data_IF_269199188054
#
_entry.id   IF_269199188054
#
_cell.length_a   1.000
_cell.length_b   1.000
_cell.length_c   1.000
_cell.angle_alpha   90.00
_cell.angle_beta   90.00
_cell.angle_gamma   90.00
#
_symmetry.space_group_name_H-M   'P 1'
#
loop_
_entity.id
_entity.type
_entity.pdbx_description
1 polymer ?
#
# COMPACT_ATOMS: atom_id res chain seq x y z
N UNK A 1 -6.56 28.39 -2.39
CA UNK A 1 -7.53 26.91 -3.09
C UNK A 1 -6.44 25.77 -2.38
N UNK A 2 -5.39 25.49 -2.99
CA UNK A 2 -4.84 24.55 -2.01
C UNK A 2 -4.98 24.49 -0.73
N UNK A 3 -4.59 25.31 -0.02
CA UNK A 3 -4.41 25.44 1.36
C UNK A 3 -5.66 25.16 2.14
N UNK A 4 -6.94 26.05 1.64
CA UNK A 4 -8.20 25.44 2.13
C UNK A 4 -8.30 24.21 1.49
N UNK A 5 -8.28 23.21 0.23
CA UNK A 5 -8.38 21.94 -0.09
C UNK A 5 -7.56 21.55 1.30
N UNK A 6 -6.22 21.55 1.33
CA UNK A 6 -5.40 20.56 2.34
C UNK A 6 -6.24 20.59 4.09
N UNK A 7 -6.71 21.69 4.20
CA UNK A 7 -8.04 21.88 5.63
C UNK A 7 -8.95 21.22 5.32
N UNK A 8 -9.83 21.27 4.56
CA UNK A 8 -10.86 20.37 4.33
C UNK A 8 -10.78 19.02 4.15
N UNK A 9 -9.70 18.90 3.61
CA UNK A 9 -9.49 16.66 3.47
C UNK A 9 -8.44 16.44 5.03
N UNK A 10 -8.40 17.51 5.50
CA UNK A 10 -7.64 17.01 6.93
C UNK A 10 -5.89 17.07 7.08
N UNK A 11 -5.76 17.28 5.94
CA UNK A 11 -4.24 17.15 5.82
C UNK A 11 -3.13 18.18 6.27
N UNK A 12 -3.97 19.37 6.99
CA UNK A 12 -3.16 20.42 7.95
C UNK A 12 -4.59 21.01 8.53
N UNK A 13 -4.13 21.41 10.11
CA UNK A 13 -4.93 21.88 10.57
C UNK A 13 -5.58 23.33 10.41
N UNK A 14 -7.45 23.09 10.65
CA UNK A 14 -7.86 24.42 9.85
C UNK A 14 -8.37 25.53 11.42
N UNK A 15 -7.90 25.22 12.48
CA UNK A 15 -7.55 25.82 13.71
C UNK A 15 -6.42 25.76 14.23
N UNK A 16 -5.61 26.87 15.09
CA UNK A 16 -4.27 26.41 15.69
C UNK A 16 -4.39 27.28 17.48
N UNK A 17 -4.22 26.59 18.24
CA UNK A 17 -4.25 27.49 19.49
C UNK A 17 -2.58 27.90 19.82
N UNK A 18 -2.68 28.90 20.15
CA UNK A 18 -1.71 29.60 20.50
C UNK A 18 -0.83 28.97 22.01
N UNK A 19 0.26 28.20 21.76
CA UNK A 19 0.95 27.50 22.57
C UNK A 19 1.11 28.37 24.14
N UNK A 20 1.18 29.52 23.94
CA UNK A 20 1.45 30.51 25.15
C UNK A 20 -0.35 31.05 25.62
N UNK A 21 -1.02 31.80 24.89
CA UNK A 21 -1.98 32.08 26.12
C UNK A 21 -3.34 31.31 25.87
N UNK A 22 -3.33 29.94 24.62
CA UNK A 22 -4.50 29.03 24.57
C UNK A 22 -5.04 29.95 23.79
N UNK A 23 -5.67 30.87 23.12
CA UNK A 23 -6.52 31.70 22.16
C UNK A 23 -6.11 31.11 20.96
N UNK A 24 -7.49 31.05 20.28
CA UNK A 24 -7.42 30.62 18.43
C UNK A 24 -6.29 31.68 17.89
N UNK A 25 -5.41 30.93 17.05
CA UNK A 25 -4.27 31.83 16.33
C UNK A 25 -4.89 32.27 15.23
N UNK A 26 -4.47 33.20 14.44
CA UNK A 26 -5.10 33.88 13.16
C UNK A 26 -4.18 33.63 11.78
N UNK A 27 -4.97 33.07 10.59
CA UNK A 27 -3.97 32.64 9.88
C UNK A 27 -3.87 34.00 8.99
N UNK A 28 -2.40 34.28 8.77
CA UNK A 28 -2.23 35.55 8.14
C UNK A 28 -0.94 35.13 6.68
N UNK A 29 -1.19 35.83 5.59
CA UNK A 29 -0.43 35.63 4.71
C UNK A 29 0.98 36.36 4.81
N UNK A 30 2.17 35.19 4.42
CA UNK A 30 3.44 35.64 4.50
C UNK A 30 4.33 35.47 3.67
N UNK A 31 4.55 36.19 2.54
CA UNK A 31 4.73 35.90 1.23
C UNK A 31 6.72 35.20 1.00
N UNK A 32 7.39 35.41 2.43
CA UNK A 32 8.47 35.16 2.47
C UNK A 32 8.52 33.12 2.37
N UNK A 33 7.28 32.91 3.13
CA UNK A 33 6.93 31.32 3.41
C UNK A 33 7.00 30.02 2.11
N UNK A 34 6.68 29.14 2.12
CA UNK A 34 6.70 28.22 0.61
C UNK A 34 5.40 27.93 0.65
N UNK A 35 4.60 28.35 1.58
CA UNK A 35 2.91 28.46 1.16
C UNK A 35 2.31 29.57 1.49
N UNK A 36 3.38 30.47 1.61
CA UNK A 36 2.72 32.47 1.77
C UNK A 36 1.63 32.18 3.06
N UNK A 37 1.46 31.72 3.95
CA UNK A 37 0.36 31.59 4.92
C UNK A 37 1.28 31.21 6.21
N UNK A 38 1.08 31.51 7.41
CA UNK A 38 1.46 31.22 8.26
C UNK A 38 0.30 31.37 9.75
N UNK A 39 0.30 30.62 10.61
CA UNK A 39 -0.56 30.78 12.35
C UNK A 39 0.10 31.69 12.95
N UNK A 40 -0.56 33.07 13.40
CA UNK A 40 0.01 34.06 14.22
C UNK A 40 -0.67 34.06 15.13
N UNK A 41 -0.55 34.88 16.61
CA UNK A 41 -1.02 35.38 17.46
C UNK A 41 -0.29 36.30 18.32
N UNK A 42 -0.70 37.71 18.39
CA UNK A 42 0.06 38.70 18.80
C UNK A 42 -1.33 39.34 19.61
N UNK A 43 -0.10 39.58 21.01
CA UNK A 43 -0.68 40.22 21.82
C UNK A 43 0.02 41.37 22.45
N UNK A 44 -0.44 42.61 22.34
CA UNK A 44 0.16 43.81 22.61
C UNK A 44 1.00 43.67 24.08
N UNK A 45 1.97 44.09 24.46
CA UNK A 45 3.01 43.82 25.40
C UNK A 45 3.46 42.66 26.08
N UNK A 46 2.72 41.23 25.78
CA UNK A 46 3.09 40.29 26.20
C UNK A 46 3.53 39.01 25.35
N UNK A 47 3.59 38.69 23.92
CA UNK A 47 3.86 38.17 23.04
C UNK A 47 3.37 38.55 21.98
N UNK A 48 4.43 37.56 20.54
CA UNK A 48 4.31 37.00 19.11
C UNK A 48 4.66 35.87 19.23
N UNK A 49 3.75 34.91 18.65
CA UNK A 49 3.77 33.69 18.04
C UNK A 49 3.35 33.39 16.60
N UNK A 50 4.33 32.68 16.50
CA UNK A 50 4.08 32.22 14.38
C UNK A 50 4.09 30.42 15.00
N UNK A 51 3.58 30.19 13.47
CA UNK A 51 3.68 28.79 13.57
C UNK A 51 3.13 28.55 12.02
N UNK A 52 4.20 27.51 11.67
CA UNK A 52 4.17 26.82 10.00
C UNK A 52 2.45 26.31 9.82
N UNK A 53 1.99 26.85 9.24
CA UNK A 53 0.62 26.23 8.29
C UNK A 53 1.26 24.56 8.54
N UNK A 54 1.77 24.21 8.49
CA UNK A 54 2.47 22.32 8.39
C UNK A 54 2.51 22.18 9.36
N UNK A 55 2.83 22.47 10.67
CA UNK A 55 2.49 22.11 11.86
C UNK A 55 1.79 20.73 12.19
N UNK A 56 2.64 19.72 12.51
CA UNK A 56 1.66 18.71 12.76
C UNK A 56 1.29 18.03 11.81
N UNK A 57 1.65 18.10 10.47
CA UNK A 57 1.05 17.49 9.53
C UNK A 57 2.29 16.76 8.82
N UNK A 58 1.90 15.86 7.44
CA UNK A 58 2.69 15.39 6.79
C UNK A 58 3.35 16.14 5.68
N UNK A 59 3.26 17.41 5.66
CA UNK A 59 3.84 18.33 5.12
C UNK A 59 5.20 19.21 6.21
N UNK A 60 5.17 18.56 7.35
CA UNK A 60 5.80 19.68 8.22
C UNK A 60 7.66 19.34 7.88
N UNK A 61 8.01 18.57 7.66
CA UNK A 61 9.39 18.42 7.40
C UNK A 61 9.71 18.66 5.96
N UNK A 62 8.97 18.89 5.00
CA UNK A 62 8.98 18.90 3.69
C UNK A 62 9.71 20.21 3.38
N UNK A 63 10.69 20.62 2.21
CA UNK A 63 10.87 21.67 1.43
C UNK A 63 10.13 21.99 0.50
N UNK A 64 9.47 20.96 -0.43
CA UNK A 64 8.79 21.02 -1.53
C UNK A 64 7.05 21.41 -1.16
N UNK A 65 6.57 22.45 -2.22
CA UNK A 65 5.49 23.20 -2.37
C UNK A 65 4.49 21.87 -1.85
N UNK A 66 3.10 22.68 -0.91
CA UNK A 66 2.34 21.40 -0.75
C UNK A 66 1.29 20.85 -2.35
N UNK A 67 1.62 22.25 -3.46
CA UNK A 67 0.94 21.71 -4.12
C UNK A 67 1.72 20.69 -4.99
N UNK A 68 3.35 20.80 -5.36
CA UNK A 68 3.73 19.64 -6.06
C UNK A 68 3.58 18.47 -5.26
N UNK A 69 3.54 18.03 -3.81
CA UNK A 69 3.08 17.06 -2.91
C UNK A 69 2.10 16.74 -3.37
N UNK A 70 0.98 17.19 -3.66
CA UNK A 70 -0.59 17.02 -4.22
C UNK A 70 -0.51 16.51 -5.59
N UNK A 71 0.31 17.18 -6.17
CA UNK A 71 0.57 16.78 -8.00
C UNK A 71 1.26 15.59 -7.87
N UNK A 72 2.24 15.04 -7.05
CA UNK A 72 2.92 13.76 -7.20
C UNK A 72 2.13 12.90 -6.16
N UNK A 73 1.34 12.82 -5.83
CA UNK A 73 0.41 12.10 -5.16
C UNK A 73 -0.49 11.61 -6.48
N UNK A 74 -1.11 12.39 -6.67
CA UNK A 74 -2.24 12.66 -7.90
C UNK A 74 -1.22 11.21 -8.79
N UNK A 75 -0.23 11.98 -9.01
CA UNK A 75 0.52 10.79 -10.40
C UNK A 75 1.16 9.81 -9.88
N UNK A 76 1.09 9.79 -8.74
CA UNK A 76 1.50 8.15 -8.21
C UNK A 76 0.21 7.59 -8.25
N UNK A 77 -1.16 7.91 -7.52
CA UNK A 77 -2.07 7.49 -7.79
C UNK A 77 -2.78 6.98 -9.50
N UNK A 78 -2.06 8.21 -10.51
CA UNK A 78 -2.23 7.23 -11.61
C UNK A 78 -1.14 6.49 -12.44
N UNK A 79 -0.30 6.16 -11.40
CA UNK A 79 0.48 5.15 -12.07
C UNK A 79 1.79 6.06 -12.83
N UNK A 80 1.86 7.05 -13.11
CA UNK A 80 2.54 7.81 -13.74
C UNK A 80 4.32 7.21 -13.56
N UNK A 81 5.17 7.14 -14.36
CA UNK A 81 6.55 6.90 -14.17
C UNK A 81 7.09 7.85 -13.58
N UNK A 82 8.16 7.69 -13.10
CA UNK A 82 8.95 8.54 -11.95
C UNK A 82 9.66 10.24 -13.11
N UNK A 83 10.02 9.26 -14.05
CA UNK A 83 10.40 10.23 -14.64
C UNK A 83 9.96 11.47 -15.73
N UNK A 84 8.44 10.91 -16.08
CA UNK A 84 7.30 11.88 -16.30
C UNK A 84 6.79 12.91 -15.17
N UNK A 85 7.00 12.01 -13.43
CA UNK A 85 7.16 13.25 -12.25
C UNK A 85 7.88 14.45 -12.27
N UNK A 86 9.38 13.80 -12.71
CA UNK A 86 10.59 14.55 -12.78
C UNK A 86 10.56 15.36 -13.47
N UNK A 87 10.47 15.35 -14.85
CA UNK A 87 9.91 16.02 -15.46
C UNK A 87 8.93 17.51 -15.81
N UNK A 88 7.76 16.73 -15.31
CA UNK A 88 6.27 18.01 -15.06
C UNK A 88 6.47 18.74 -14.05
N UNK A 89 7.36 18.15 -12.88
CA UNK A 89 7.32 19.39 -11.73
C UNK A 89 8.92 19.44 -11.47
N UNK A 90 9.36 19.70 -12.41
CA UNK A 90 10.90 19.84 -12.15
C UNK A 90 11.70 19.60 -11.01
N UNK A 91 11.36 18.44 -10.62
CA UNK A 91 12.03 17.65 -8.94
C UNK A 91 13.37 16.98 -9.28
N UNK A 92 13.90 17.08 -8.24
CA UNK A 92 15.03 15.95 -8.41
C UNK A 92 14.67 14.27 -8.21
N UNK A 93 15.47 13.73 -8.75
CA UNK A 93 15.59 12.11 -8.46
C UNK A 93 14.84 11.45 -7.33
N UNK A 94 16.17 12.02 -6.70
CA UNK A 94 15.79 12.28 -5.19
C UNK A 94 14.63 11.96 -4.47
N UNK A 95 13.99 13.63 -4.68
CA UNK A 95 12.81 14.00 -4.06
C UNK A 95 11.56 13.10 -4.30
N UNK A 96 11.67 12.37 -5.38
CA UNK A 96 10.68 12.00 -6.11
C UNK A 96 10.45 10.31 -5.79
N UNK A 97 11.63 10.31 -5.59
CA UNK A 97 12.10 8.53 -4.80
C UNK A 97 11.80 8.35 -3.25
N UNK A 98 12.33 9.55 -2.43
CA UNK A 98 11.60 9.59 -1.23
C UNK A 98 9.98 9.85 -1.21
N UNK A 99 9.65 10.68 -1.53
CA UNK A 99 7.90 10.64 -1.91
C UNK A 99 7.40 9.73 -1.93
N UNK A 100 8.10 8.85 -3.11
CA UNK A 100 7.03 7.43 -3.61
C UNK A 100 7.25 6.12 -2.61
N UNK A 101 8.43 6.87 -1.61
CA UNK A 101 8.67 5.65 -0.18
C UNK A 101 7.35 5.99 0.67
N UNK A 102 7.05 7.33 0.65
CA UNK A 102 6.01 7.84 1.49
C UNK A 102 4.73 7.01 1.23
N UNK A 103 4.81 7.79 -0.09
CA UNK A 103 3.42 6.73 -0.57
C UNK A 103 2.99 5.76 -0.45
N UNK A 104 4.44 4.47 -0.53
CA UNK A 104 4.21 2.96 -0.43
C UNK A 104 3.74 3.08 0.91
N UNK A 105 4.41 3.70 2.11
CA UNK A 105 3.98 3.24 3.47
C UNK A 105 2.31 3.24 3.92
N UNK A 106 2.15 4.88 3.67
CA UNK A 106 0.40 5.02 3.17
C UNK A 106 -0.19 4.23 2.59
N UNK A 107 -0.10 3.58 1.29
CA UNK A 107 -0.55 2.48 0.96
C UNK A 107 -0.84 0.91 1.95
N UNK A 108 0.85 0.98 2.68
CA UNK A 108 0.41 -0.09 3.65
C UNK A 108 -0.21 0.13 4.62
N UNK A 109 -0.11 1.10 5.28
CA UNK A 109 -1.04 1.66 6.44
C UNK A 109 -2.25 1.62 6.02
N UNK A 110 -2.79 2.02 4.94
CA UNK A 110 -4.47 1.60 4.82
C UNK A 110 -4.69 -0.08 4.07
N UNK A 111 -4.07 -0.60 3.76
CA UNK A 111 -3.69 -2.06 3.82
C UNK A 111 -4.12 -2.79 5.06
N UNK A 112 -3.46 -2.36 5.52
CA UNK A 112 -3.60 -3.09 6.94
C UNK A 112 -4.72 -2.27 8.02
N UNK A 113 -5.02 -1.21 7.92
CA UNK A 113 -6.22 -0.94 8.71
C UNK A 113 -7.63 -1.21 8.10
N UNK A 114 -7.73 -0.97 6.83
CA UNK A 114 -8.74 -1.40 6.14
C UNK A 114 -8.51 -2.97 5.65
N UNK A 115 -7.86 -4.29 6.38
CA UNK A 115 -7.28 -5.62 5.87
C UNK A 115 -9.26 -6.26 6.83
N UNK A 116 -10.04 -6.94 5.86
CA UNK A 116 -10.42 -7.72 6.15
C UNK A 116 -10.16 -9.08 6.01
N UNK A 117 -10.15 -10.33 6.55
CA UNK A 117 -10.52 -11.45 6.89
C UNK A 117 -10.86 -12.00 4.85
N UNK A 118 -10.01 -12.73 4.46
CA UNK A 118 -10.73 -13.42 2.80
C UNK A 118 -12.10 -14.43 3.23
N UNK A 119 -12.52 -14.62 2.22
CA UNK A 119 -13.63 -15.88 2.02
C UNK A 119 -14.67 -15.79 3.19
N UNK A 120 -15.18 -16.72 4.06
CA UNK A 120 -16.00 -17.13 4.37
C UNK A 120 -17.18 -18.17 3.61
N UNK A 121 -18.27 -18.18 4.38
CA UNK A 121 -19.03 -19.45 3.26
C UNK A 121 -19.34 -19.22 2.52
N UNK A 122 -19.16 -20.39 0.97
CA UNK A 122 -19.77 -19.99 0.00
C UNK A 122 -18.64 -19.34 -0.70
N UNK A 123 -17.28 -18.75 -0.01
CA UNK A 123 -16.29 -17.71 -0.89
C UNK A 123 -14.94 -18.90 -1.25
N UNK A 124 -14.90 -18.34 -2.20
CA UNK A 124 -13.55 -19.59 -2.81
C UNK A 124 -12.42 -18.70 -2.64
N UNK A 125 -11.09 -18.75 -2.13
CA UNK A 125 -9.77 -18.04 -1.83
C UNK A 125 -9.04 -19.04 -2.63
N UNK A 126 -8.06 -19.07 -3.59
CA UNK A 126 -6.82 -19.37 -4.10
C UNK A 126 -5.86 -18.89 -3.39
N UNK A 127 -4.84 -19.65 -3.02
CA UNK A 127 -3.68 -19.88 -2.15
C UNK A 127 -2.55 -20.15 -2.88
N UNK A 128 -1.39 -19.42 -2.79
CA UNK A 128 0.31 -20.32 -3.43
C UNK A 128 1.27 -19.36 -2.87
N UNK A 129 2.52 -20.13 -3.14
CA UNK A 129 3.45 -19.15 -2.91
C UNK A 129 4.51 -18.83 -4.55
N UNK A 130 5.01 -17.63 -4.10
CA UNK A 130 6.15 -17.36 -5.08
C UNK A 130 7.23 -16.66 -4.95
N UNK A 131 8.22 -16.45 -5.44
CA UNK A 131 9.68 -16.52 -5.36
C UNK A 131 9.97 -15.39 -6.42
N UNK A 132 10.17 -14.11 -5.51
CA UNK A 132 10.93 -12.95 -6.16
C UNK A 132 12.12 -13.10 -6.34
N UNK A 133 13.19 -12.35 -6.87
CA UNK A 133 14.34 -11.81 -7.02
C UNK A 133 15.06 -13.15 -7.22
N UNK A 134 14.76 -13.81 -8.52
CA UNK A 134 15.25 -14.67 -9.49
C UNK A 134 16.14 -13.83 -10.43
N UNK A 135 17.41 -14.34 -10.42
CA UNK A 135 18.34 -13.84 -11.38
C UNK A 135 18.00 -14.22 -12.85
N UNK A 136 17.82 -13.09 -13.84
CA UNK A 136 17.39 -13.43 -15.26
C UNK A 136 18.44 -14.25 -15.76
N UNK A 137 18.22 -15.19 -16.58
CA UNK A 137 18.86 -15.81 -17.90
C UNK A 137 20.47 -16.72 -17.19
N UNK A 138 19.80 -16.89 -15.23
CA UNK A 138 20.70 -17.23 -14.13
C UNK A 138 21.97 -16.52 -14.50
N UNK A 139 22.44 -15.10 -15.10
CA UNK A 139 23.12 -14.38 -15.36
C UNK A 139 23.53 -12.80 -14.30
N UNK A 140 24.66 -12.41 -13.81
CA UNK A 140 25.14 -11.44 -13.07
C UNK A 140 25.36 -11.99 -11.19
N UNK A 141 25.29 -11.21 -10.45
CA UNK A 141 25.10 -11.26 -9.26
C UNK A 141 24.00 -12.07 -8.51
N UNK A 142 24.58 -13.09 -7.43
CA UNK A 142 23.07 -13.83 -6.58
C UNK A 142 22.55 -12.82 -5.65
N UNK A 143 20.88 -12.94 -6.55
CA UNK A 143 20.37 -12.11 -5.23
C UNK A 143 19.93 -13.46 -4.44
N UNK A 144 19.93 -13.28 -3.34
CA UNK A 144 18.79 -14.12 -2.37
C UNK A 144 17.44 -13.57 -2.52
N UNK A 145 17.11 -14.60 -3.42
CA UNK A 145 15.46 -14.46 -3.54
C UNK A 145 14.27 -14.40 -2.29
N UNK A 146 13.27 -13.75 -1.88
CA UNK A 146 12.25 -13.65 -1.15
C UNK A 146 11.09 -14.29 -1.28
N UNK A 147 10.52 -15.22 -0.47
CA UNK A 147 9.58 -15.80 -0.75
C UNK A 147 8.08 -14.87 -0.24
N UNK A 148 7.26 -14.79 -1.37
CA UNK A 148 5.83 -14.46 -1.06
C UNK A 148 4.67 -15.36 -1.21
N UNK A 149 4.05 -15.48 0.41
CA UNK A 149 2.52 -16.64 0.38
C UNK A 149 1.84 -15.24 -0.05
N UNK A 150 0.69 -16.12 -0.63
CA UNK A 150 -0.54 -14.71 -1.12
C UNK A 150 -2.14 -15.72 -1.20
N UNK A 151 -3.05 -15.50 -0.88
CA UNK A 151 -4.32 -15.09 -0.94
C UNK A 151 -5.56 -14.59 -1.69
N UNK A 152 -5.92 -14.95 -2.90
CA UNK A 152 -6.96 -14.09 -3.61
C UNK A 152 -8.15 -14.90 -3.88
N UNK A 153 -9.31 -13.72 -3.35
CA UNK A 153 -10.66 -14.21 -2.78
C UNK A 153 -10.75 -13.63 -4.34
N UNK A 154 -11.58 -15.17 -4.76
CA UNK A 154 -12.50 -14.90 -6.07
C UNK A 154 -13.99 -14.17 -6.49
N UNK A 155 -14.05 -13.60 -7.08
CA UNK A 155 -15.06 -12.81 -7.93
C UNK A 155 -14.80 -11.24 -7.15
N UNK A 156 -14.13 -11.27 -6.47
CA UNK A 156 -13.57 -10.00 -5.48
C UNK A 156 -11.83 -9.64 -5.86
N UNK A 157 -11.96 -8.25 -5.77
CA UNK A 157 -10.42 -7.88 -5.73
C UNK A 157 -9.61 -8.16 -4.49
N UNK A 158 -10.08 -8.38 -3.13
CA UNK A 158 -9.54 -8.87 -2.33
C UNK A 158 -8.10 -10.03 -2.12
N UNK A 159 -7.55 -9.12 -1.24
CA UNK A 159 -6.35 -10.16 -1.70
C UNK A 159 -5.27 -9.72 -0.54
N UNK A 160 -4.57 -11.00 0.16
CA UNK A 160 -3.55 -10.72 1.09
C UNK A 160 -1.88 -11.53 0.24
N UNK A 161 -0.96 -10.66 0.31
CA UNK A 161 0.82 -10.62 0.45
C UNK A 161 1.48 -10.58 1.27
N UNK A 162 2.21 -11.88 1.91
CA UNK A 162 3.17 -11.74 2.74
C UNK A 162 4.30 -12.44 2.74
N UNK A 163 5.89 -11.85 2.43
CA UNK A 163 6.78 -11.80 2.95
C UNK A 163 6.95 -13.08 4.10
N UNK A 164 7.36 -14.06 2.96
CA UNK A 164 7.77 -15.45 3.84
C UNK A 164 9.29 -15.43 4.41
N UNK A 165 10.06 -16.10 5.23
CA UNK A 165 11.57 -16.56 5.56
C UNK A 165 11.27 -18.29 5.35
N UNK A 166 10.22 -18.79 5.81
CA UNK A 166 10.24 -20.33 5.59
C UNK A 166 9.07 -20.53 5.18
N UNK A 167 8.95 -21.68 4.79
CA UNK A 167 7.72 -22.09 4.16
C UNK A 167 7.03 -23.33 4.30
N UNK A 168 6.96 -23.85 5.80
CA UNK A 168 6.81 -24.82 6.26
C UNK A 168 5.53 -24.50 7.08
N UNK A 169 4.80 -25.59 6.95
CA UNK A 169 3.43 -25.82 7.34
C UNK A 169 2.76 -24.81 8.90
N UNK A 170 4.12 -25.00 9.76
CA UNK A 170 3.44 -23.94 11.28
C UNK A 170 3.05 -22.36 10.11
N UNK A 171 4.29 -22.31 9.92
CA UNK A 171 3.99 -20.47 9.20
C UNK A 171 3.18 -20.30 7.76
N UNK A 172 2.53 -20.86 6.99
CA UNK A 172 1.89 -20.90 5.93
C UNK A 172 0.42 -21.04 6.87
N UNK A 173 0.40 -22.14 7.48
CA UNK A 173 -1.29 -22.16 8.53
C UNK A 173 -1.58 -21.07 9.22
N UNK A 174 -0.42 -20.35 9.50
CA UNK A 174 -0.85 -19.23 11.02
C UNK A 174 -1.46 -18.11 9.61
N UNK A 175 -0.69 -17.85 8.57
CA UNK A 175 -1.14 -16.83 7.62
C UNK A 175 -2.32 -16.85 7.53
N UNK A 176 -2.93 -18.54 7.06
CA UNK A 176 -4.53 -19.06 6.68
C UNK A 176 -5.02 -18.72 7.58
N UNK A 177 -4.94 -19.05 8.89
CA UNK A 177 -5.78 -18.39 9.94
C UNK A 177 -5.93 -17.08 10.28
N UNK A 178 -5.02 -16.40 10.09
CA UNK A 178 -4.83 -15.06 10.37
C UNK A 178 -5.72 -13.90 9.09
N UNK A 179 -5.58 -14.87 7.78
CA UNK A 179 -6.42 -13.87 7.16
C UNK A 179 -7.29 -14.47 5.95
N UNK A 180 -7.56 -15.45 6.52
CA UNK A 180 -9.08 -16.72 5.65
C UNK A 180 -10.06 -17.29 6.61
N UNK A 181 -11.21 -16.58 6.18
CA UNK A 181 -12.49 -17.22 7.72
C UNK A 181 -12.16 -18.72 7.11
N UNK A 182 -12.54 -19.18 9.01
CA UNK A 182 -13.27 -20.34 8.38
C UNK A 182 -14.66 -21.06 7.52
N UNK A 183 -14.71 -21.97 7.31
CA UNK A 183 -15.82 -22.14 5.76
C UNK A 183 -15.20 -21.83 4.82
N UNK A 184 -14.29 -21.07 4.84
CA UNK A 184 -13.93 -20.57 3.38
C UNK A 184 -13.48 -21.56 2.49
N UNK A 185 -13.87 -22.22 1.74
CA UNK A 185 -13.19 -23.28 0.19
C UNK A 185 -11.80 -22.43 -0.38
N UNK A 186 -10.76 -23.10 0.09
CA UNK A 186 -9.65 -22.76 -0.11
C UNK A 186 -9.05 -23.57 -1.23
N UNK A 187 -8.81 -22.97 -2.14
CA UNK A 187 -8.09 -24.27 -3.43
C UNK A 187 -6.59 -23.46 -3.66
N UNK A 188 -5.50 -24.62 -3.64
CA UNK A 188 -4.17 -24.90 -4.00
C UNK A 188 -3.86 -25.82 -4.49
N UNK A 189 -2.95 -25.77 -4.82
CA UNK A 189 -1.51 -27.12 -5.55
C UNK A 189 -1.73 -27.90 -4.34
N UNK A 190 -1.18 -29.24 -4.82
CA UNK A 190 -1.08 -30.59 -4.10
C UNK A 190 -0.02 -30.47 -2.68
N UNK A 191 0.37 -29.29 -3.24
CA UNK A 191 1.56 -29.40 -1.77
C UNK A 191 1.18 -29.94 -0.14
N UNK A 192 2.30 -30.51 -0.19
CA UNK A 192 1.98 -31.38 1.70
C UNK A 192 1.59 -30.88 2.65
N UNK A 193 2.21 -29.36 2.54
CA UNK A 193 1.78 -28.17 3.80
C UNK A 193 0.24 -27.68 4.31
N UNK A 194 -0.66 -28.12 3.21
CA UNK A 194 -1.94 -27.62 2.85
C UNK A 194 -2.88 -29.05 3.49
N UNK A 195 -2.43 -30.12 3.75
CA UNK A 195 -3.15 -31.25 3.77
C UNK A 195 -3.83 -31.21 5.40
N UNK A 196 -3.69 -30.19 5.71
CA UNK A 196 -4.22 -30.20 7.52
C UNK A 196 -5.12 -29.32 7.37
N UNK A 197 -5.96 -28.66 5.90
CA UNK A 197 -6.71 -27.63 6.13
C UNK A 197 -8.11 -27.84 6.38
N UNK A 198 -8.52 -29.05 5.86
CA UNK A 198 -10.00 -29.99 6.81
C UNK A 198 -9.85 -30.24 8.17
N UNK A 199 -9.27 -30.17 8.72
CA UNK A 199 -8.76 -30.32 10.03
C UNK A 199 -9.00 -29.03 10.95
N UNK A 200 -8.52 -28.01 10.44
CA UNK A 200 -8.64 -26.37 10.36
C UNK A 200 -9.97 -25.81 9.96
N UNK A 201 -10.85 -26.01 10.03
CA UNK A 201 -12.12 -25.78 9.74
C UNK A 201 -12.16 -25.65 8.03
N UNK A 202 -11.46 -25.62 7.18
CA UNK A 202 -11.32 -24.99 5.56
C UNK A 202 -11.94 -25.84 4.89
N UNK A 203 -12.95 -25.87 3.86
CA UNK A 203 -12.38 -26.86 2.48
C UNK A 203 -11.88 -27.09 1.58
N UNK A 204 -11.08 -27.89 1.12
CA UNK A 204 -9.91 -27.91 0.91
C UNK A 204 -10.30 -28.45 -0.20
N UNK A 205 -9.83 -28.04 -2.12
CA UNK A 205 -9.61 -28.26 -2.76
C UNK A 205 -8.37 -28.51 -3.69
N UNK A 206 -8.21 -29.23 -4.06
CA UNK A 206 -6.49 -29.21 -4.39
C UNK A 206 -6.59 -29.55 -6.33
N UNK A 207 -5.28 -28.81 -7.19
CA UNK A 207 -5.28 -28.96 -8.46
C UNK A 207 -3.91 -29.81 -8.77
N UNK A 208 -3.68 -30.76 -9.45
CA UNK A 208 -2.41 -31.24 -9.45
C UNK A 208 -1.71 -30.61 -10.86
N UNK A 209 -1.11 -29.34 -11.08
CA UNK A 209 -0.18 -29.14 -11.75
C UNK A 209 0.58 -29.48 -12.72
N UNK A 210 1.06 -31.08 -12.36
CA UNK A 210 1.77 -31.61 -13.24
C UNK A 210 1.16 -32.14 -14.04
N UNK A 211 -0.44 -32.64 -13.95
CA UNK A 211 -1.28 -33.13 -14.61
C UNK A 211 -2.19 -32.55 -15.46
N UNK A 212 -2.85 -31.58 -14.91
CA UNK A 212 -3.59 -30.15 -15.51
C UNK A 212 -3.69 -28.99 -15.09
N UNK A 213 -3.84 -27.96 -15.85
CA UNK A 213 -4.07 -26.70 -15.43
C UNK A 213 -5.12 -26.65 -14.74
N UNK A 214 -6.38 -27.24 -14.94
CA UNK A 214 -7.59 -27.24 -14.27
C UNK A 214 -7.96 -28.76 -13.80
N UNK A 215 -8.50 -29.30 -13.02
CA UNK A 215 -9.12 -30.32 -12.38
C UNK A 215 -10.26 -30.79 -13.32
N UNK A 216 -10.32 -31.92 -14.21
CA UNK A 216 -11.18 -31.72 -14.99
C UNK A 216 -12.41 -32.56 -14.51
N UNK A 217 -12.65 -33.00 -13.23
CA UNK A 217 -14.08 -33.30 -12.45
C UNK A 217 -14.33 -32.75 -11.54
N UNK A 218 -13.63 -31.76 -11.18
CA UNK A 218 -14.24 -30.42 -10.05
C UNK A 218 -13.92 -29.40 -10.59
N UNK A 219 -13.55 -28.70 -11.97
CA UNK A 219 -13.21 -27.43 -12.53
C UNK A 219 -12.27 -26.90 -11.67
N UNK A 220 -11.44 -27.19 -10.59
CA UNK A 220 -10.49 -26.64 -9.55
C UNK A 220 -9.11 -25.78 -10.16
N UNK A 221 -9.29 -24.40 -10.08
CA UNK A 221 -7.69 -23.98 -10.84
C UNK A 221 -7.50 -22.87 -9.74
N UNK A 222 -6.20 -22.63 -9.87
CA UNK A 222 -4.98 -21.77 -9.05
C UNK A 222 -4.78 -20.63 -10.18
N UNK A 223 -5.32 -20.56 -11.38
CA UNK A 223 -5.11 -19.17 -12.57
C UNK A 223 -5.01 -17.73 -12.11
N UNK A 224 -6.29 -17.39 -11.08
CA UNK A 224 -6.11 -16.31 -10.20
C UNK A 224 -4.97 -15.86 -9.51
N UNK A 225 -5.08 -16.51 -8.80
CA UNK A 225 -3.17 -16.24 -7.88
C UNK A 225 -2.16 -16.30 -8.89
N UNK A 226 -2.07 -17.17 -9.42
CA UNK A 226 -0.83 -17.35 -10.96
C UNK A 226 -0.81 -15.85 -11.58
N UNK A 227 -2.01 -15.86 -12.35
CA UNK A 227 -2.36 -14.38 -12.72
C UNK A 227 -1.78 -12.96 -12.33
N UNK A 228 -2.25 -13.38 -11.14
CA UNK A 228 -1.80 -12.11 -9.84
C UNK A 228 -0.31 -11.88 -9.66
N UNK A 229 0.08 -13.36 -9.92
CA UNK A 229 2.03 -13.52 -9.44
C UNK A 229 2.65 -12.80 -10.27
N UNK A 230 1.87 -12.75 -12.04
CA UNK A 230 3.00 -12.22 -13.27
C UNK A 230 2.48 -10.65 -13.31
N UNK A 231 1.03 -10.76 -12.90
CA UNK A 231 0.73 -9.22 -12.61
C UNK A 231 1.65 -8.45 -11.66
N UNK A 232 2.37 -8.68 -10.39
CA UNK A 232 2.69 -8.14 -9.37
C UNK A 232 4.38 -8.14 -9.79
N UNK A 233 5.21 -9.48 -10.91
CA UNK A 233 6.20 -9.50 -11.17
C UNK A 233 6.46 -8.22 -12.07
N UNK A 234 5.49 -8.14 -12.83
CA UNK A 234 5.56 -7.14 -13.86
C UNK A 234 6.07 -5.70 -14.03
N UNK A 235 4.73 -5.70 -12.29
CA UNK A 235 4.95 -3.78 -11.78
C UNK A 235 6.07 -3.97 -11.27
N UNK A 236 6.75 -4.83 -10.29
CA UNK A 236 7.76 -4.78 -9.28
C UNK A 236 9.20 -4.48 -10.80
N UNK A 237 10.27 -3.58 -10.35
CA UNK A 237 11.02 -3.30 -11.01
C UNK A 237 12.23 -4.73 -9.95
N UNK A 238 12.92 -4.84 -11.28
CA UNK A 238 13.44 -6.63 -11.61
C UNK A 238 14.63 -6.64 -10.65
N UNK A 239 15.20 -5.20 -9.93
CA UNK A 239 16.12 -5.30 -8.22
C UNK A 239 15.44 -5.22 -7.10
N UNK A 240 14.22 -5.05 -6.88
CA UNK A 240 13.70 -4.41 -5.63
C UNK A 240 13.30 -5.60 -4.59
N UNK A 241 14.08 -6.59 -4.86
CA UNK A 241 13.77 -7.78 -3.33
C UNK A 241 15.07 -6.91 -2.25
N UNK A 242 14.43 -5.71 -1.76
CA UNK A 242 15.38 -5.10 -1.13
C UNK A 242 14.36 -5.05 0.43
N UNK A 243 14.84 -4.54 1.38
CA UNK A 243 14.56 -4.15 2.77
C UNK A 243 12.85 -4.13 2.94
N UNK A 244 12.56 -3.07 1.62
CA UNK A 244 11.09 -2.35 1.59
C UNK A 244 10.40 -3.41 0.27
N UNK A 245 10.76 -4.60 0.40
CA UNK A 245 9.79 -5.01 -0.70
C UNK A 245 8.42 -5.43 0.17
N UNK A 246 8.26 -5.65 1.52
CA UNK A 246 6.76 -5.29 1.81
C UNK A 246 6.27 -4.20 1.14
N UNK A 247 6.79 -2.90 1.25
CA UNK A 247 5.84 -1.69 1.02
C UNK A 247 5.48 -1.88 -0.33
N UNK A 248 6.33 -2.43 -1.49
CA UNK A 248 5.70 -2.29 -3.14
C UNK A 248 4.74 -3.64 -2.92
N UNK A 249 4.43 -4.60 -2.06
CA UNK A 249 3.06 -5.49 -1.96
C UNK A 249 2.40 -5.01 -1.66
N UNK A 250 2.13 -3.85 -0.40
CA UNK A 250 1.52 -2.91 -0.12
C UNK A 250 0.59 -1.85 -0.79
N UNK A 251 1.74 -1.16 -1.97
CA UNK A 251 1.13 -0.76 -3.33
C UNK A 251 0.45 -1.61 -4.26
N UNK A 252 0.98 -2.20 -4.12
CA UNK A 252 0.30 -3.43 -5.52
C UNK A 252 -1.62 -3.80 -4.79
N UNK A 253 -1.80 -3.73 -3.46
CA UNK A 253 -2.64 -4.61 -2.78
C UNK A 253 -3.68 -3.51 -2.52
N UNK A 254 -3.18 -2.11 -2.57
CA UNK A 254 -3.48 -0.75 -2.68
C UNK A 254 -4.23 -0.24 -4.32
N UNK A 255 -3.94 -0.64 -4.90
CA UNK A 255 -4.33 -0.63 -5.78
C UNK A 255 -4.92 -1.57 -6.66
N UNK A 256 -5.13 -2.47 -5.97
CA UNK A 256 -5.96 -3.90 -6.69
C UNK A 256 -7.19 -3.13 -5.74
N UNK A 257 -7.36 -3.27 -4.74
CA UNK A 257 -8.62 -2.59 -4.10
C UNK A 257 -9.24 -1.54 -3.95
N UNK A 258 -8.14 -0.70 -5.10
CA UNK A 258 -8.99 0.46 -5.28
C UNK A 258 -9.12 0.50 -6.70
N UNK A 259 -8.84 0.04 -7.61
CA UNK A 259 -8.86 -0.16 -8.83
C UNK A 259 -10.37 0.42 -9.68
N UNK A 260 -11.41 0.42 -8.67
CA UNK A 260 -12.60 0.52 -9.42
C UNK A 260 -13.55 1.83 -8.36
N UNK A 261 -11.93 2.64 -7.74
CA UNK A 261 -12.30 4.04 -6.98
C UNK A 261 -12.72 5.09 -7.90
N UNK A 262 -13.94 5.71 -7.78
CA UNK A 262 -13.96 7.05 -8.96
C UNK A 262 -13.12 7.93 -8.27
N UNK A 263 -12.92 8.46 -6.87
CA UNK A 263 -12.05 9.00 -6.60
C UNK A 263 -10.40 8.52 -6.01
N UNK A 264 -9.37 7.68 -6.71
CA UNK A 264 -8.77 7.05 -5.67
C UNK A 264 -7.44 8.19 -5.01
N UNK A 265 -7.41 9.53 -5.53
CA UNK A 265 -6.59 10.44 -5.03
C UNK A 265 -7.52 10.82 -3.21
N UNK A 266 -8.92 10.64 -3.53
CA UNK A 266 -9.35 11.50 -2.19
C UNK A 266 -9.30 9.70 -0.98
N UNK A 267 -9.34 8.78 -1.34
CA UNK A 267 -8.97 8.32 -1.34
C UNK A 267 -7.72 7.19 -0.34
N UNK A 268 -6.58 8.04 -1.32
CA UNK A 268 -5.51 7.99 -0.76
C UNK A 268 -5.17 8.95 0.11
N UNK A 269 -5.31 10.13 -0.16
CA UNK A 269 -5.77 11.22 0.91
C UNK A 269 -6.25 10.92 2.32
N UNK A 270 -7.22 10.37 2.30
CA UNK A 270 -8.09 9.86 3.99
C UNK A 270 -6.74 8.92 4.35
N UNK A 271 -6.30 7.81 4.11
CA UNK A 271 -5.13 7.45 4.63
C UNK A 271 -3.58 8.17 5.08
N UNK A 272 -3.50 9.11 4.75
CA UNK A 272 -2.69 10.32 5.45
C UNK A 272 -3.02 11.49 6.39
N UNK A 273 -4.40 11.64 6.03
CA UNK A 273 -5.50 12.57 7.50
C UNK A 273 -5.59 11.17 8.68
#
# INVERSE_FOLDING_TARGET
EVLRFCMDVGLIANTYECPKCKRQMTLTKRNSSVDKYEWRCQVSGDHSVRRSVRKGSWFEMSKISMINVLLMTEFFVMKRKQCDIQFELGLSKHSVCDWRSFFREVCMDVVVNESSMLGGYGKIVEIDESKFGKRKFNRGKRVEGKWVFGGVERGSNKCFFKVVERRDKSTLLNLIKTFIHPGTTIYSDCWKAYECLEDEGFIHLRVNHSINFKNPDTGVHTNSIEGTWNSIKSQLPTRTVTDQFDAYLGEYMWYRSHSHCEDPMRAFLKGVA
#
